data_IF_140339924837
#
_entry.id   IF_140339924837
#
_cell.length_a   1.000
_cell.length_b   1.000
_cell.length_c   1.000
_cell.angle_alpha   90.00
_cell.angle_beta   90.00
_cell.angle_gamma   90.00
#
_symmetry.space_group_name_H-M   'P 1'
#
loop_
_entity.id
_entity.type
_entity.pdbx_description
1 polymer ?
#
# COMPACT_ATOMS: atom_id res chain seq x y z
N UNK A 1 -4.40 1.04 16.40
CA UNK A 1 -3.42 1.37 17.37
C UNK A 1 -2.35 2.33 16.67
N UNK A 2 -1.86 2.80 17.47
CA UNK A 2 -0.56 3.46 17.22
C UNK A 2 1.08 2.97 17.43
N UNK A 3 2.34 3.15 17.16
CA UNK A 3 3.28 2.44 17.44
C UNK A 3 4.00 3.43 18.27
N UNK A 4 4.74 2.98 19.11
CA UNK A 4 6.06 3.86 19.94
C UNK A 4 6.74 4.44 19.03
N UNK A 5 7.71 5.30 18.77
CA UNK A 5 8.95 5.42 18.13
C UNK A 5 9.47 6.25 18.62
N UNK A 6 11.00 5.96 18.50
CA UNK A 6 11.98 6.95 19.17
C UNK A 6 12.47 7.90 18.11
N UNK A 7 12.55 9.61 18.69
CA UNK A 7 12.82 10.53 18.21
C UNK A 7 13.97 10.40 17.27
N UNK A 8 15.09 10.03 18.62
CA UNK A 8 16.71 9.59 18.26
C UNK A 8 16.47 9.01 16.62
N UNK A 9 15.65 7.92 16.82
CA UNK A 9 16.07 7.05 15.41
C UNK A 9 15.30 7.50 14.25
N UNK A 10 14.49 8.35 14.71
CA UNK A 10 13.94 9.12 12.99
C UNK A 10 15.53 10.27 12.83
N UNK A 11 15.70 10.90 13.49
CA UNK A 11 16.72 11.98 13.38
C UNK A 11 18.20 11.39 12.53
N UNK A 12 18.60 10.05 12.66
CA UNK A 12 19.47 9.49 12.38
C UNK A 12 19.46 8.37 10.95
N UNK A 13 18.26 8.39 10.72
CA UNK A 13 18.02 7.55 9.76
C UNK A 13 16.38 7.34 9.15
N UNK A 14 17.00 8.29 7.76
CA UNK A 14 15.65 8.57 6.95
C UNK A 14 14.57 7.45 6.62
N UNK A 15 14.64 6.35 6.64
CA UNK A 15 13.99 4.99 5.95
C UNK A 15 13.37 4.52 7.69
N UNK A 16 13.89 4.93 8.63
CA UNK A 16 13.48 4.64 9.94
C UNK A 16 11.71 4.57 10.16
N UNK A 17 11.13 5.28 9.88
CA UNK A 17 10.14 5.26 9.79
C UNK A 17 8.87 4.55 8.83
N UNK A 18 9.53 4.14 7.82
CA UNK A 18 9.17 3.28 6.55
C UNK A 18 8.98 2.06 7.22
N UNK A 19 10.92 1.63 7.58
CA UNK A 19 10.58 0.03 7.49
C UNK A 19 9.56 -0.11 8.70
N UNK A 20 9.39 0.85 10.14
CA UNK A 20 8.66 0.40 11.20
C UNK A 20 7.26 0.05 10.82
N UNK A 21 6.63 1.15 9.87
CA UNK A 21 5.42 0.88 8.99
C UNK A 21 5.36 -0.29 8.39
N UNK A 22 6.29 -0.84 7.93
CA UNK A 22 5.98 -2.33 6.84
C UNK A 22 6.37 -3.51 8.48
N UNK A 23 7.47 -3.41 9.14
CA UNK A 23 7.59 -4.25 10.12
C UNK A 23 6.29 -4.01 10.97
N UNK A 24 5.26 -3.20 10.99
CA UNK A 24 4.03 -3.03 11.88
C UNK A 24 2.86 -3.64 11.37
N UNK A 25 3.14 -4.04 9.46
CA UNK A 25 2.11 -4.48 9.11
C UNK A 25 2.05 -5.87 8.57
N UNK A 26 3.46 -6.30 9.01
CA UNK A 26 4.03 -7.73 8.70
C UNK A 26 4.20 -8.71 10.14
N UNK A 27 3.84 -8.04 11.27
CA UNK A 27 3.94 -8.39 12.70
C UNK A 27 2.34 -8.25 13.33
N UNK A 28 1.50 -7.46 12.24
CA UNK A 28 0.05 -7.05 12.78
C UNK A 28 0.15 -6.13 13.99
N UNK A 29 1.29 -5.55 14.57
CA UNK A 29 0.94 -4.46 15.47
C UNK A 29 0.10 -3.49 15.40
N UNK A 30 -0.54 -3.28 14.56
CA UNK A 30 -1.53 -1.93 14.19
C UNK A 30 -3.00 -2.92 14.64
N UNK A 31 -3.24 -3.72 15.02
CA UNK A 31 -4.11 -5.08 15.63
C UNK A 31 -5.32 -4.89 14.36
N UNK A 32 -6.70 -5.76 14.80
CA UNK A 32 -7.50 -5.30 13.78
C UNK A 32 -8.35 -4.37 13.07
N UNK A 33 -8.74 -3.56 14.79
CA UNK A 33 -9.26 -2.06 14.47
C UNK A 33 -8.42 -1.21 13.81
N UNK A 34 -8.02 -0.93 12.63
CA UNK A 34 -7.52 -0.13 12.18
C UNK A 34 -8.07 1.30 11.52
N UNK A 35 -7.28 2.43 11.98
CA UNK A 35 -7.93 3.40 11.35
C UNK A 35 -8.64 3.64 9.69
N UNK A 36 -9.42 4.51 9.56
CA UNK A 36 -9.52 4.38 8.02
C UNK A 36 -8.34 4.94 7.25
N UNK A 37 -7.34 5.73 7.51
CA UNK A 37 -6.22 6.07 7.12
C UNK A 37 -5.43 4.90 7.02
N UNK A 38 -5.00 4.07 8.26
CA UNK A 38 -4.50 2.68 8.48
C UNK A 38 -5.01 1.96 7.10
N UNK A 39 -6.07 1.77 7.13
CA UNK A 39 -6.49 0.36 6.16
C UNK A 39 -6.39 1.07 5.07
N UNK A 40 -6.29 2.32 4.36
CA UNK A 40 -6.07 2.74 3.31
C UNK A 40 -4.42 2.54 2.90
N UNK A 41 -3.75 2.12 3.80
CA UNK A 41 -2.29 2.74 3.76
C UNK A 41 -1.88 0.99 3.86
N UNK A 42 -2.20 -0.14 4.28
CA UNK A 42 -2.36 -1.44 4.40
C UNK A 42 -2.78 -1.71 3.01
N UNK A 43 -4.00 -1.20 2.50
CA UNK A 43 -4.62 -1.74 1.47
C UNK A 43 -3.65 -1.39 0.09
N UNK A 44 -3.12 -0.05 -0.40
CA UNK A 44 -2.27 0.01 -1.41
C UNK A 44 -1.20 -0.63 -1.32
N UNK A 45 -0.16 -1.21 0.29
CA UNK A 45 1.49 -1.99 0.36
C UNK A 45 0.96 -3.45 0.13
N UNK A 46 -0.17 -3.72 0.40
CA UNK A 46 -0.05 -5.21 -0.34
C UNK A 46 -0.61 -5.59 -1.84
N UNK A 47 -1.31 -4.44 -2.42
CA UNK A 47 -1.41 -4.29 -3.48
C UNK A 47 0.07 -4.07 -3.93
N UNK A 48 0.71 -3.25 -3.72
CA UNK A 48 2.11 -2.95 -4.26
C UNK A 48 2.80 -4.28 -3.96
N UNK A 49 2.73 -4.68 -2.99
CA UNK A 49 4.20 -5.55 -2.63
C UNK A 49 3.73 -6.74 -3.58
N UNK A 50 2.37 -7.06 -3.86
CA UNK A 50 2.28 -8.14 -4.84
C UNK A 50 2.27 -8.06 -6.35
N UNK A 51 1.85 -6.71 -6.90
CA UNK A 51 2.54 -6.28 -8.07
C UNK A 51 4.28 -6.54 -8.45
N UNK A 52 5.02 -6.19 -7.26
CA UNK A 52 6.33 -6.40 -7.47
C UNK A 52 6.71 -7.67 -6.87
N UNK A 53 5.76 -8.70 -7.12
CA UNK A 53 6.06 -10.00 -6.24
C UNK A 53 5.64 -10.93 -7.95
N UNK A 54 4.00 -10.68 -8.06
CA UNK A 54 3.36 -11.85 -8.62
C UNK A 54 2.29 -11.33 -9.86
N UNK A 55 2.37 -9.99 -9.89
CA UNK A 55 1.49 -9.43 -10.46
C UNK A 55 0.08 -9.32 -10.42
N UNK A 56 -0.85 -9.06 -11.40
CA UNK A 56 -2.18 -9.06 -10.75
C UNK A 56 -2.88 -10.37 -10.32
N UNK A 57 -2.06 -11.92 -11.36
CA UNK A 57 -2.47 -12.90 -11.10
C UNK A 57 -2.36 -13.07 -9.84
N UNK A 58 -0.60 -12.66 -9.17
CA UNK A 58 -0.91 -13.46 -7.83
C UNK A 58 -1.48 -12.32 -7.04
N UNK A 59 -2.00 -11.41 -7.04
CA UNK A 59 -2.49 -10.28 -5.87
C UNK A 59 -4.39 -10.96 -6.03
N UNK A 60 -4.31 -11.49 -6.93
CA UNK A 60 -5.82 -11.87 -7.21
C UNK A 60 -6.14 -13.76 -6.66
N UNK A 61 -4.95 -14.03 -6.46
CA UNK A 61 -4.75 -15.65 -5.93
C UNK A 61 -4.34 -14.92 -4.17
N UNK A 62 -4.11 -14.35 -3.92
CA UNK A 62 -3.38 -13.92 -2.61
C UNK A 62 -4.83 -13.51 -1.95
N UNK A 63 -5.56 -12.56 -2.48
CA UNK A 63 -6.96 -11.82 -2.01
C UNK A 63 -7.77 -11.84 -2.34
N UNK A 64 -8.19 -13.16 -2.88
CA UNK A 64 -9.58 -13.25 -3.75
C UNK A 64 -10.42 -12.93 -2.77
N UNK A 65 -10.37 -12.64 -1.55
CA UNK A 65 -11.55 -12.68 -0.64
C UNK A 65 -12.11 -10.72 -0.57
N UNK A 66 -11.02 -10.04 -1.20
CA UNK A 66 -10.81 -8.92 -0.39
C UNK A 66 -12.30 -8.16 -1.55
N UNK A 67 -12.48 -6.84 -0.85
CA UNK A 67 -13.69 -5.99 -1.63
C UNK A 67 -13.03 -5.23 -2.28
N UNK A 68 -12.53 -5.38 -3.79
CA UNK A 68 -11.66 -4.97 -4.70
C UNK A 68 -12.06 -2.95 -5.25
N UNK A 69 -13.42 -2.72 -4.99
CA UNK A 69 -14.06 -1.64 -4.61
C UNK A 69 -13.40 -0.64 -3.89
N UNK A 70 -12.93 -1.19 -2.53
CA UNK A 70 -12.45 -0.75 -1.43
C UNK A 70 -10.67 -0.38 -2.18
N UNK A 71 -10.23 -1.56 -2.53
CA UNK A 71 -8.79 -1.42 -2.76
C UNK A 71 -8.35 -0.26 -3.76
N UNK A 72 -9.69 -0.27 -4.74
CA UNK A 72 -9.77 0.93 -6.28
C UNK A 72 -9.81 2.54 -5.29
N UNK A 73 -10.97 2.16 -4.41
CA UNK A 73 -11.10 3.67 -3.67
C UNK A 73 -9.42 3.88 -2.79
N UNK A 74 -9.18 3.07 -2.53
CA UNK A 74 -7.62 3.52 -1.29
C UNK A 74 -6.56 3.94 -2.58
N UNK A 75 -6.67 3.30 -3.35
CA UNK A 75 -5.51 3.56 -4.17
C UNK A 75 -5.68 5.30 -4.95
N UNK A 76 -7.12 5.65 -5.30
CA UNK A 76 -7.60 7.26 -5.13
C UNK A 76 -7.62 8.03 -4.10
N UNK A 77 -7.78 7.31 -3.07
CA UNK A 77 -7.36 8.46 -1.90
C UNK A 77 -6.11 8.31 -1.57
N UNK A 78 -4.71 8.11 -1.96
CA UNK A 78 -3.48 8.19 -1.90
C UNK A 78 -3.25 9.14 -2.77
N UNK A 79 -3.62 9.20 -4.14
CA UNK A 79 -3.18 10.45 -5.20
C UNK A 79 -2.85 8.69 -6.35
N UNK A 80 -3.15 7.97 -6.21
CA UNK A 80 -2.79 7.12 -7.31
C UNK A 80 -3.92 6.52 -8.29
N UNK A 81 -4.54 7.70 -8.95
CA UNK A 81 -5.57 7.35 -9.73
C UNK A 81 -5.26 6.67 -11.40
N UNK A 82 -4.07 6.62 -11.82
CA UNK A 82 -3.68 5.97 -12.54
C UNK A 82 -3.66 4.33 -11.99
N UNK A 83 -2.93 4.21 -11.28
CA UNK A 83 -2.66 2.58 -10.49
C UNK A 83 -3.71 1.93 -10.05
N UNK A 84 -5.29 3.27 -9.91
CA UNK A 84 -6.72 2.70 -9.65
C UNK A 84 -7.64 2.59 -11.04
N UNK A 85 -6.64 3.24 -11.58
CA UNK A 85 -7.65 2.96 -13.26
C UNK A 85 -7.18 1.78 -13.85
N UNK A 86 -5.80 1.35 -14.21
CA UNK A 86 -5.16 0.14 -13.83
C UNK A 86 -5.16 -1.33 -13.57
N UNK A 87 -5.87 -1.26 -12.03
CA UNK A 87 -6.41 -2.14 -11.14
C UNK A 87 -7.89 -2.44 -11.51
N UNK A 88 -8.96 -1.33 -12.24
CA UNK A 88 -9.86 -1.53 -12.42
C UNK A 88 -9.63 -2.28 -14.13
N UNK A 89 -9.15 -1.95 -14.66
CA UNK A 89 -9.12 -2.90 -15.59
C UNK A 89 -8.66 -4.04 -15.53
N UNK A 90 -7.96 -4.18 -15.03
CA UNK A 90 -7.24 -5.89 -14.56
C UNK A 90 -8.80 -6.51 -14.29
N UNK A 91 -9.02 -6.14 -13.62
CA UNK A 91 -10.36 -6.72 -12.57
C UNK A 91 -11.56 -6.84 -14.18
N UNK A 92 -11.90 -6.26 -14.78
CA UNK A 92 -12.79 -5.98 -15.89
C UNK A 92 -12.61 -7.02 -16.91
N UNK A 93 -10.86 -6.97 -17.40
CA UNK A 93 -11.03 -7.64 -17.94
C UNK A 93 -9.32 -8.18 -18.37
N UNK A 94 -8.73 -8.40 -17.33
CA UNK A 94 -7.31 -8.26 -17.73
C UNK A 94 -6.83 -10.21 -17.64
N UNK A 95 -7.90 -10.85 -16.96
CA UNK A 95 -8.12 -12.64 -17.28
C UNK A 95 -7.92 -12.69 -18.86
N UNK A 96 -8.03 -11.73 -20.10
CA UNK A 96 -8.33 -11.84 -21.54
C UNK A 96 -6.53 -12.37 -21.96
N UNK A 97 -5.75 -11.98 -21.25
CA UNK A 97 -4.69 -11.90 -21.58
C UNK A 97 -3.14 -11.95 -20.37
N UNK A 98 -3.97 -12.70 -20.02
CA UNK A 98 -3.34 -13.36 -18.36
C UNK A 98 -2.58 -11.97 -17.38
N UNK A 99 -3.20 -11.13 -17.67
CA UNK A 99 -2.89 -10.16 -16.79
C UNK A 99 -1.92 -8.92 -17.42
N UNK A 100 -0.94 -9.49 -18.70
CA UNK A 100 0.49 -9.19 -19.44
C UNK A 100 0.14 -7.22 -19.31
N UNK A 101 -0.83 -6.74 -20.42
CA UNK A 101 -1.02 -4.93 -20.40
C UNK A 101 -1.42 -4.54 -19.18
N UNK A 102 -1.74 -5.51 -18.26
CA UNK A 102 -2.15 -4.46 -16.51
C UNK A 102 -0.79 -4.77 -15.59
N UNK A 103 -0.01 -5.58 -15.85
CA UNK A 103 1.30 -5.70 -15.60
C UNK A 103 2.55 -4.95 -15.32
N UNK A 104 2.42 -4.65 -16.98
CA UNK A 104 3.35 -4.08 -18.46
C UNK A 104 2.96 -2.40 -18.05
N UNK A 105 1.65 -2.11 -17.94
CA UNK A 105 1.36 -1.06 -17.52
C UNK A 105 1.61 -0.49 -16.09
N UNK A 106 1.66 -1.20 -15.34
CA UNK A 106 1.80 -1.26 -13.59
C UNK A 106 3.56 -0.51 -13.98
N UNK A 107 4.05 -1.79 -13.89
CA UNK A 107 5.75 -1.57 -14.45
C UNK A 107 6.21 -0.12 -15.25
N UNK A 108 5.50 0.57 -15.73
CA UNK A 108 5.69 1.55 -16.20
C UNK A 108 5.47 3.48 -16.03
N UNK A 109 3.97 3.20 -14.43
CA UNK A 109 3.84 4.02 -13.85
C UNK A 109 4.53 4.64 -12.93
N UNK A 110 5.07 6.02 -13.24
CA UNK A 110 5.20 7.02 -12.28
C UNK A 110 4.71 8.32 -11.57
N UNK A 111 4.77 8.84 -10.22
CA UNK A 111 5.85 8.03 -9.62
C UNK A 111 5.54 6.79 -9.40
N UNK A 112 6.03 5.27 -8.65
CA UNK A 112 6.60 4.29 -8.57
C UNK A 112 5.30 4.18 -7.50
N UNK A 113 4.28 2.87 -6.72
CA UNK A 113 3.11 3.49 -5.83
C UNK A 113 4.06 3.37 -4.31
N UNK A 114 5.16 2.44 -3.92
CA UNK A 114 6.15 2.41 -2.89
C UNK A 114 6.24 3.77 -2.69
N UNK A 115 6.47 4.85 -3.60
CA UNK A 115 6.66 6.19 -3.12
C UNK A 115 5.63 7.04 -2.81
N UNK A 116 4.49 6.54 -3.59
CA UNK A 116 3.31 7.36 -3.60
C UNK A 116 2.38 6.72 -1.79
N UNK A 117 2.51 5.53 -1.98
CA UNK A 117 2.36 5.09 -0.23
C UNK A 117 3.49 5.51 0.75
N UNK A 118 4.14 5.54 0.57
CA UNK A 118 5.39 6.37 1.79
C UNK A 118 5.14 7.75 2.05
N UNK A 119 4.79 8.56 0.83
CA UNK A 119 4.23 9.74 1.18
C UNK A 119 3.43 9.85 2.35
N UNK A 120 1.80 9.23 1.65
CA UNK A 120 0.85 9.05 2.36
C UNK A 120 0.92 8.67 4.04
N UNK A 121 2.19 8.09 4.00
CA UNK A 121 2.33 7.66 5.42
C UNK A 121 3.17 8.19 6.27
N UNK A 122 3.52 9.58 5.59
CA UNK A 122 4.67 10.54 6.24
C UNK A 122 3.83 11.56 6.44
N UNK A 123 2.96 11.71 5.57
CA UNK A 123 1.85 12.84 5.44
C UNK A 123 1.24 12.52 6.49
N UNK A 124 0.34 11.49 6.87
CA UNK A 124 -0.43 10.88 8.24
C UNK A 124 0.25 10.36 9.12
N UNK A 125 1.62 11.05 9.62
CA UNK A 125 2.59 9.90 10.26
C UNK A 125 2.16 10.00 11.77
N UNK A 126 1.05 10.83 12.48
CA UNK A 126 0.52 10.87 13.59
C UNK A 126 -0.46 9.88 13.72
N UNK A 127 -0.88 9.26 12.34
CA UNK A 127 -1.92 8.16 12.99
C UNK A 127 -1.24 6.46 12.72
N UNK A 128 -0.12 6.94 12.59
CA UNK A 128 0.97 5.10 12.45
C UNK A 128 1.38 5.24 13.83
N UNK A 129 1.89 6.79 14.22
CA UNK A 129 3.07 6.69 15.15
C UNK A 129 3.15 7.76 16.32
N UNK A 130 3.42 7.43 17.46
CA UNK A 130 3.88 7.97 18.64
C UNK A 130 5.13 8.22 18.77
N UNK A 131 5.62 9.69 18.74
CA UNK A 131 6.79 9.82 18.61
C UNK A 131 7.15 10.17 19.82
N UNK A 132 7.98 9.31 20.34
CA UNK A 132 8.57 9.82 21.94
C UNK A 132 10.46 10.43 22.36
N UNK A 133 10.20 11.16 23.45
CA UNK A 133 11.61 11.97 22.97
C UNK A 133 13.20 10.67 23.62
#
# INVERSE_FOLDING_TARGET
MKVLVKKEKMENNEYYLWNRFIECLLNEEFGDDLSRIQKVAKHCFWYDAEMNSGGHSGYFECYSDENFDEIEKSLVNIGAEEYAKNFKIAIETGEKDDYIITDDKFGELTPVLTDIIRTYVMDNINEFFIIVG
#
